data_IF_845224583152
#
_entry.id   IF_845224583152
#
_cell.length_a   1.000
_cell.length_b   1.000
_cell.length_c   1.000
_cell.angle_alpha   90.00
_cell.angle_beta   90.00
_cell.angle_gamma   90.00
#
_symmetry.space_group_name_H-M   'P 1'
#
loop_
_entity.id
_entity.type
_entity.pdbx_description
1 polymer ?
#
# COMPACT_ATOMS: atom_id res chain seq x y z
N UNK A 1 -0.52 -16.44 -12.00
CA UNK A 1 -1.04 -15.02 -12.20
C UNK A 1 -2.18 -15.02 -10.98
N UNK A 2 -2.78 -15.62 -12.29
CA UNK A 2 -4.55 -15.48 -11.08
C UNK A 2 -3.76 -16.10 -9.97
N UNK A 3 -3.73 -17.55 -9.11
CA UNK A 3 -3.57 -17.70 -8.43
C UNK A 3 -2.25 -16.94 -6.90
N UNK A 4 -1.31 -16.35 -7.56
CA UNK A 4 -0.69 -15.84 -6.88
C UNK A 4 -1.48 -14.55 -6.89
N UNK A 5 -2.19 -13.56 -7.81
CA UNK A 5 -3.03 -12.67 -7.20
C UNK A 5 -3.69 -12.41 -6.20
N UNK A 6 -3.97 -13.65 -5.68
CA UNK A 6 -5.31 -14.23 -4.97
C UNK A 6 -4.26 -14.45 -3.55
N UNK A 7 -3.21 -15.15 -3.86
CA UNK A 7 -2.48 -15.73 -2.60
C UNK A 7 -1.95 -14.50 -1.99
N UNK A 8 -1.68 -13.30 -2.85
CA UNK A 8 -1.21 -12.18 -1.94
C UNK A 8 -2.10 -11.24 -1.59
N UNK A 9 -3.11 -11.19 -2.21
CA UNK A 9 -4.56 -10.22 -2.13
C UNK A 9 -4.81 -10.73 -0.32
N UNK A 10 -5.03 -12.13 -0.72
CA UNK A 10 -5.55 -13.09 0.78
C UNK A 10 -4.89 -12.35 1.80
N UNK A 11 -3.19 -12.53 2.18
CA UNK A 11 -2.26 -11.92 2.76
C UNK A 11 -2.84 -11.14 3.27
N UNK A 12 -3.01 -9.87 2.25
CA UNK A 12 -3.10 -8.36 2.44
C UNK A 12 -4.24 -8.56 3.61
N UNK A 13 -5.73 -8.77 3.37
CA UNK A 13 -6.62 -8.98 4.16
C UNK A 13 -6.83 -9.75 5.19
N UNK A 14 -5.48 -10.72 5.18
CA UNK A 14 -5.17 -11.49 6.67
C UNK A 14 -4.55 -10.29 7.57
N UNK A 15 -3.63 -10.14 6.99
CA UNK A 15 -2.46 -8.78 7.76
C UNK A 15 -3.13 -7.86 8.03
N UNK A 16 -4.10 -7.24 7.00
CA UNK A 16 -4.62 -6.00 7.61
C UNK A 16 -6.06 -6.20 9.01
N UNK A 17 -6.32 -7.35 8.56
CA UNK A 17 -6.94 -7.84 9.88
C UNK A 17 -6.89 -8.06 11.02
N UNK A 18 -5.62 -8.62 10.85
CA UNK A 18 -4.50 -8.80 12.25
C UNK A 18 -4.29 -7.49 13.23
N UNK A 19 -3.80 -6.40 11.61
CA UNK A 19 -4.00 -4.92 12.33
C UNK A 19 -4.63 -4.46 13.02
N UNK A 20 -6.12 -4.68 12.44
CA UNK A 20 -7.09 -3.68 13.37
C UNK A 20 -7.63 -4.69 14.60
N UNK A 21 -7.20 -6.11 14.42
CA UNK A 21 -7.73 -6.42 15.66
C UNK A 21 -6.62 -6.58 16.68
N UNK A 22 -5.55 -6.35 16.64
CA UNK A 22 -4.73 -5.89 17.73
C UNK A 22 -4.97 -4.17 18.27
N UNK A 23 -4.84 -3.69 17.30
CA UNK A 23 -5.63 -2.11 17.27
C UNK A 23 -6.77 -1.93 18.49
N UNK A 24 -7.87 -2.99 18.07
CA UNK A 24 -9.22 -3.04 18.49
C UNK A 24 -8.72 -3.63 20.22
N UNK A 25 -7.99 -4.42 20.60
CA UNK A 25 -7.57 -5.20 21.99
C UNK A 25 -6.73 -4.07 22.32
N UNK A 26 -5.57 -3.21 21.89
CA UNK A 26 -4.79 -2.18 22.45
C UNK A 26 -6.07 -0.91 23.16
N UNK A 27 -6.70 -0.76 22.19
CA UNK A 27 -7.79 0.36 22.47
C UNK A 27 -9.12 -0.03 23.56
N UNK A 28 -9.25 -1.09 23.88
CA UNK A 28 -10.13 -1.68 25.00
C UNK A 28 -9.59 -1.72 25.80
N UNK A 29 -8.23 -2.21 26.37
CA UNK A 29 -7.61 -2.47 27.35
C UNK A 29 -6.96 -0.99 28.25
N UNK A 30 -6.64 0.21 26.89
CA UNK A 30 -6.34 0.74 27.68
C UNK A 30 -7.16 2.41 27.35
N UNK A 31 -8.25 2.43 26.46
CA UNK A 31 -9.02 3.43 26.57
C UNK A 31 -8.73 4.92 25.70
N UNK A 32 -7.47 4.56 25.53
CA UNK A 32 -6.68 5.30 24.04
C UNK A 32 -7.07 4.85 22.83
N UNK A 33 -7.23 5.91 21.75
CA UNK A 33 -7.49 5.63 20.74
C UNK A 33 -6.25 5.44 19.79
N UNK A 34 -5.94 4.99 18.29
CA UNK A 34 -4.92 4.94 17.46
C UNK A 34 -5.20 4.85 16.14
N UNK A 35 -4.77 5.78 15.26
CA UNK A 35 -4.56 6.02 14.07
C UNK A 35 -3.16 6.04 13.62
N UNK A 36 -2.77 5.25 12.77
CA UNK A 36 -1.47 4.73 11.99
C UNK A 36 -0.77 5.95 11.53
N UNK A 37 -2.48 6.16 10.43
CA UNK A 37 -2.80 7.74 9.40
C UNK A 37 -1.76 8.52 10.23
N UNK A 38 -2.26 9.19 11.63
CA UNK A 38 -1.82 10.02 12.22
C UNK A 38 -0.27 10.44 11.87
N UNK A 39 0.46 9.14 12.41
CA UNK A 39 1.82 8.89 11.86
C UNK A 39 2.44 9.17 10.58
N UNK A 40 1.87 9.04 9.43
CA UNK A 40 2.22 8.78 8.36
C UNK A 40 1.76 10.10 7.41
N UNK A 41 0.72 11.06 7.97
CA UNK A 41 0.54 11.99 7.44
C UNK A 41 0.44 13.37 8.51
N UNK A 42 0.89 13.38 9.09
CA UNK A 42 1.31 14.46 10.54
C UNK A 42 0.81 15.83 10.09
N UNK A 43 0.82 16.37 8.83
CA UNK A 43 0.74 17.37 8.22
C UNK A 43 1.79 18.49 8.30
N UNK A 44 3.02 18.34 9.76
CA UNK A 44 3.67 18.88 9.57
C UNK A 44 5.15 18.39 10.78
N UNK A 45 6.05 19.04 10.77
CA UNK A 45 6.82 18.01 11.75
C UNK A 45 6.56 18.16 13.25
N UNK A 46 6.14 19.44 13.65
CA UNK A 46 5.42 19.81 15.04
C UNK A 46 4.72 18.77 15.33
N UNK A 47 3.80 18.11 14.70
CA UNK A 47 2.77 17.39 15.36
C UNK A 47 3.32 16.18 15.08
N UNK A 48 3.90 15.43 14.20
CA UNK A 48 4.94 14.49 14.36
C UNK A 48 5.61 14.28 15.54
N UNK A 49 6.50 15.38 15.90
CA UNK A 49 6.98 15.79 17.59
C UNK A 49 5.57 15.55 18.39
N UNK A 50 4.86 15.80 18.78
CA UNK A 50 4.16 15.89 19.44
C UNK A 50 3.05 14.57 19.83
N UNK A 51 2.85 13.84 18.67
CA UNK A 51 2.66 12.57 18.57
C UNK A 51 4.02 11.55 18.75
N UNK A 52 5.32 11.69 18.12
CA UNK A 52 6.22 10.94 19.49
C UNK A 52 5.95 10.73 20.40
N UNK A 53 6.17 12.03 21.21
CA UNK A 53 6.02 12.66 22.55
C UNK A 53 4.76 11.85 23.26
N UNK A 54 3.21 11.95 23.29
CA UNK A 54 2.47 11.57 23.50
C UNK A 54 2.37 9.74 23.19
N UNK A 55 3.05 9.11 22.84
CA UNK A 55 3.06 7.90 22.59
C UNK A 55 4.65 7.26 23.24
N UNK A 56 5.64 8.04 24.25
CA UNK A 56 6.70 7.63 24.15
C UNK A 56 6.76 7.00 25.60
N UNK A 57 5.41 6.56 26.48
CA UNK A 57 5.35 5.25 27.11
C UNK A 57 5.71 4.01 26.43
N UNK A 58 6.62 3.49 27.34
CA UNK A 58 7.15 2.13 27.32
C UNK A 58 6.11 1.31 26.40
N UNK A 59 5.01 0.74 26.67
CA UNK A 59 3.98 0.38 26.23
C UNK A 59 3.67 0.95 24.96
N UNK A 60 2.96 2.01 24.99
CA UNK A 60 2.39 2.93 23.57
C UNK A 60 3.47 2.75 22.78
N UNK A 61 4.57 3.01 22.93
CA UNK A 61 5.94 3.02 22.05
C UNK A 61 5.78 1.76 21.40
N UNK A 62 6.05 0.85 22.33
CA UNK A 62 5.95 -1.00 21.90
C UNK A 62 4.90 -1.32 20.84
N UNK A 63 3.76 -0.72 21.22
CA UNK A 63 2.96 -1.02 20.45
C UNK A 63 2.50 -0.56 19.00
N UNK A 64 2.70 1.08 18.80
CA UNK A 64 3.10 1.75 17.62
C UNK A 64 4.16 1.10 16.55
N UNK A 65 5.29 0.88 17.66
CA UNK A 65 6.21 -0.24 16.83
C UNK A 65 5.85 -1.02 15.94
N UNK A 66 5.11 -2.21 16.40
CA UNK A 66 4.13 -3.12 16.34
C UNK A 66 3.64 -3.14 15.31
N UNK A 67 2.49 -1.82 15.31
CA UNK A 67 1.39 -1.16 14.24
C UNK A 67 2.24 -1.34 12.96
N UNK A 68 3.67 -0.60 13.51
CA UNK A 68 4.57 0.02 11.90
C UNK A 68 4.64 -1.57 11.21
N UNK A 69 5.35 -2.56 12.05
CA UNK A 69 5.91 -4.26 11.92
C UNK A 69 4.90 -4.63 10.96
N UNK A 70 3.14 -4.36 11.42
CA UNK A 70 2.36 -5.04 10.71
C UNK A 70 1.87 -4.17 9.32
N UNK A 71 2.13 -2.99 9.44
CA UNK A 71 1.87 -2.68 8.26
C UNK A 71 3.09 -2.65 7.20
N UNK A 72 3.94 -2.47 7.42
CA UNK A 72 5.03 -2.80 6.13
C UNK A 72 5.21 -4.30 5.69
N UNK A 73 4.25 -5.08 6.66
CA UNK A 73 4.06 -7.06 6.51
C UNK A 73 2.97 -6.55 5.20
N UNK A 74 1.83 -6.01 5.77
CA UNK A 74 0.31 -5.62 4.89
C UNK A 74 0.95 -5.10 3.57
N UNK A 75 1.39 -3.95 3.76
CA UNK A 75 2.16 -3.33 2.38
C UNK A 75 3.25 -4.14 1.66
N UNK A 76 3.81 -4.88 1.76
CA UNK A 76 4.53 -6.15 1.35
C UNK A 76 4.11 -7.73 0.80
N UNK A 77 2.19 -7.29 1.17
CA UNK A 77 2.04 -8.54 0.47
C UNK A 77 0.93 -7.70 -0.42
N UNK A 78 0.31 -6.66 -0.22
CA UNK A 78 -0.51 -5.70 -1.32
C UNK A 78 0.17 -5.32 -2.40
N UNK A 79 1.57 -4.19 -2.55
CA UNK A 79 1.97 -3.74 -3.16
C UNK A 79 2.24 -5.19 -4.71
N UNK A 80 2.71 -6.61 -4.16
CA UNK A 80 2.95 -7.69 -4.68
C UNK A 80 1.70 -7.94 -5.82
N UNK A 81 0.42 -7.72 -4.78
CA UNK A 81 -0.67 -7.99 -5.37
C UNK A 81 -1.17 -7.45 -6.46
N UNK A 82 -0.96 -5.76 -6.04
CA UNK A 82 -1.16 -5.09 -7.06
C UNK A 82 -0.16 -5.12 -8.40
N UNK A 83 0.97 -5.27 -8.65
CA UNK A 83 1.72 -5.91 -9.54
C UNK A 83 1.36 -6.65 -9.93
N UNK A 84 1.03 -7.67 -9.71
CA UNK A 84 0.68 -9.27 -10.51
C UNK A 84 -0.92 -8.58 -11.17
N UNK A 85 -1.69 -7.81 -10.46
CA UNK A 85 -2.49 -7.57 -11.14
C UNK A 85 -3.12 -6.83 -12.41
N UNK A 86 -1.76 -5.99 -12.28
CA UNK A 86 -1.49 -5.03 -13.36
C UNK A 86 -1.04 -6.10 -14.46
N UNK A 87 -0.17 -6.39 -14.21
CA UNK A 87 0.64 -7.68 -15.20
C UNK A 87 -0.47 -8.63 -16.09
N UNK A 88 -1.44 -9.43 -15.01
CA UNK A 88 -2.30 -10.05 -15.60
C UNK A 88 -3.46 -9.28 -16.00
N UNK A 89 -3.99 -8.07 -15.77
CA UNK A 89 -4.67 -7.51 -16.84
C UNK A 89 -4.27 -7.04 -18.13
N UNK A 90 -2.45 -6.89 -18.15
CA UNK A 90 -2.17 -6.56 -19.54
C UNK A 90 -2.03 -8.21 -20.16
N UNK A 91 -1.90 -9.36 -19.65
CA UNK A 91 -1.99 -10.63 -20.39
C UNK A 91 -3.84 -10.88 -21.07
N UNK A 92 -4.46 -10.29 -20.58
CA UNK A 92 -5.74 -10.51 -20.58
C UNK A 92 -5.92 -9.95 -22.07
N UNK A 93 -5.58 -8.88 -21.86
CA UNK A 93 -5.51 -7.58 -23.40
C UNK A 93 -4.82 -8.18 -24.44
N UNK A 94 -3.26 -8.56 -24.16
CA UNK A 94 -2.52 -9.69 -25.63
C UNK A 94 -3.70 -10.69 -25.53
N UNK A 95 -4.18 -11.33 -24.74
CA UNK A 95 -4.96 -12.78 -25.39
C UNK A 95 -5.98 -12.44 -26.09
N UNK A 96 -6.72 -11.27 -25.65
CA UNK A 96 -8.37 -10.47 -26.38
C UNK A 96 -7.27 -10.24 -28.05
N UNK A 97 -6.44 -9.47 -27.71
CA UNK A 97 -5.77 -9.50 -29.52
C UNK A 97 -5.60 -9.91 -30.26
N UNK A 98 -5.41 -11.23 -29.75
CA UNK A 98 -5.25 -12.21 -30.63
C UNK A 98 -6.43 -12.78 -30.92
N UNK A 99 -7.40 -13.79 -30.15
CA UNK A 99 -8.64 -13.63 -30.23
C UNK A 99 -9.74 -13.08 -31.65
N UNK A 100 -9.82 -11.35 -31.57
CA UNK A 100 -9.74 -10.72 -32.28
C UNK A 100 -8.83 -10.19 -33.48
N UNK A 101 -7.92 -10.51 -33.69
CA UNK A 101 -7.17 -10.51 -35.41
C UNK A 101 -6.33 -9.17 -34.78
N UNK A 102 -6.28 -8.45 -33.95
CA UNK A 102 -6.17 -6.77 -33.64
C UNK A 102 -5.60 -6.75 -33.20
N UNK A 103 -4.11 -7.19 -33.81
CA UNK A 103 -2.71 -6.68 -32.81
C UNK A 103 -2.02 -5.09 -33.22
N UNK A 104 -1.85 -4.71 -32.18
CA UNK A 104 -1.33 -3.79 -31.65
C UNK A 104 -2.38 -2.81 -31.33
N UNK A 105 -3.90 -2.99 -31.60
CA UNK A 105 -5.09 -2.23 -30.78
C UNK A 105 -4.61 -1.59 -29.80
N UNK A 106 -4.50 -1.81 -28.74
CA UNK A 106 -4.70 -2.13 -27.39
C UNK A 106 -2.87 -1.79 -26.99
N UNK A 107 -2.44 -0.95 -27.96
CA UNK A 107 -0.66 -0.52 -26.98
C UNK A 107 -0.77 -0.12 -25.84
N UNK A 108 -1.03 1.53 -26.05
CA UNK A 108 -2.08 1.93 -24.72
C UNK A 108 -2.00 1.64 -23.72
N UNK A 109 -2.58 0.48 -23.73
CA UNK A 109 -3.41 -0.18 -22.44
C UNK A 109 -2.12 -0.87 -21.91
N UNK A 110 -1.48 -1.55 -22.70
CA UNK A 110 -0.54 -2.28 -22.57
C UNK A 110 1.02 -1.62 -21.80
N UNK A 111 0.78 -0.04 -22.65
CA UNK A 111 2.21 0.43 -22.22
C UNK A 111 1.86 0.90 -19.93
N UNK A 112 0.57 1.49 -20.63
CA UNK A 112 -0.10 2.03 -18.95
C UNK A 112 -0.24 1.08 -17.90
N UNK A 113 -0.43 -0.49 -18.27
CA UNK A 113 -0.85 -1.61 -17.35
C UNK A 113 1.09 -1.81 -16.85
N UNK A 114 1.95 -1.37 -17.52
CA UNK A 114 2.97 -2.29 -17.75
C UNK A 114 4.28 -0.68 -16.60
N UNK A 115 3.46 0.05 -16.56
CA UNK A 115 4.06 1.68 -15.94
C UNK A 115 3.56 1.76 -14.59
N UNK A 116 2.22 1.33 -14.48
CA UNK A 116 1.88 1.17 -12.80
C UNK A 116 2.37 -0.08 -12.49
N UNK A 117 2.33 -1.17 -12.99
CA UNK A 117 3.17 -2.34 -12.16
C UNK A 117 4.70 -1.96 -11.72
N UNK A 118 5.56 -1.04 -12.78
CA UNK A 118 6.59 -0.61 -12.26
C UNK A 118 6.39 0.26 -10.99
N UNK A 119 5.57 1.42 -11.02
CA UNK A 119 5.44 2.16 -9.63
C UNK A 119 4.68 1.70 -8.75
N UNK A 120 3.80 -0.07 -8.73
CA UNK A 120 3.98 -0.62 -7.26
C UNK A 120 5.24 -1.11 -6.61
N UNK A 121 6.06 -1.13 -7.77
CA UNK A 121 7.46 -1.57 -6.90
C UNK A 121 8.19 -0.32 -6.63
N UNK A 122 7.56 1.39 -6.80
CA UNK A 122 8.25 2.38 -6.37
C UNK A 122 7.26 2.70 -5.50
N UNK A 123 6.33 2.30 -5.17
CA UNK A 123 5.71 2.41 -4.23
C UNK A 123 5.91 1.82 -2.76
N UNK A 124 6.25 0.19 -3.16
CA UNK A 124 6.54 -0.42 -1.73
C UNK A 124 8.14 0.26 -1.66
N UNK A 125 8.91 0.13 -2.43
CA UNK A 125 10.03 0.76 -1.91
C UNK A 125 9.76 1.99 -1.14
N UNK A 126 8.77 3.32 -1.34
CA UNK A 126 8.22 4.31 -0.78
C UNK A 126 7.70 3.93 0.79
N UNK A 127 7.07 2.69 1.11
CA UNK A 127 6.95 2.26 2.11
C UNK A 127 8.05 1.69 2.71
N UNK A 128 9.18 0.94 2.24
CA UNK A 128 9.73 0.41 3.40
C UNK A 128 11.01 1.53 3.85
N UNK A 129 11.08 2.54 2.83
CA UNK A 129 12.02 4.01 3.48
C UNK A 129 11.16 4.39 4.57
N UNK A 130 9.84 4.66 4.43
CA UNK A 130 8.97 5.55 5.19
C UNK A 130 8.66 4.26 6.39
N UNK A 131 8.51 3.47 6.44
CA UNK A 131 8.46 2.49 8.03
C UNK A 131 9.72 2.55 8.83
N UNK A 132 10.99 2.56 7.96
CA UNK A 132 12.25 2.61 8.40
C UNK A 132 12.54 3.91 9.16
N UNK A 133 12.32 4.77 8.67
CA UNK A 133 12.79 6.11 9.06
C UNK A 133 11.20 6.74 10.50
N UNK A 134 10.04 6.35 10.12
CA UNK A 134 9.51 6.60 11.13
C UNK A 134 9.59 5.98 12.52
N UNK A 135 10.04 4.09 11.94
CA UNK A 135 10.70 3.41 13.00
C UNK A 135 11.77 4.39 13.86
N UNK A 136 12.59 4.57 12.91
CA UNK A 136 13.69 5.31 13.47
C UNK A 136 13.26 6.67 13.93
N UNK A 137 12.55 7.60 14.13
CA UNK A 137 11.91 8.84 14.78
C UNK A 137 11.16 8.40 15.92
N UNK A 138 10.30 7.16 15.84
CA UNK A 138 10.11 6.69 17.08
C UNK A 138 10.97 6.33 18.25
N UNK A 139 11.53 6.15 18.01
CA UNK A 139 12.75 5.03 18.55
C UNK A 139 14.01 6.16 19.30
N UNK A 140 14.09 7.19 18.72
CA UNK A 140 14.82 9.08 19.08
C UNK A 140 13.87 9.67 19.98
N UNK A 141 12.56 9.48 20.00
CA UNK A 141 11.83 10.00 20.27
C UNK A 141 11.63 11.58 19.80
N UNK A 142 11.97 12.12 18.77
CA UNK A 142 11.67 12.85 17.40
C UNK A 142 12.13 12.66 16.13
N UNK A 143 11.29 13.55 15.19
CA UNK A 143 11.53 13.85 13.94
C UNK A 143 12.03 15.23 13.44
N UNK A 144 12.64 14.91 12.51
CA UNK A 144 13.95 15.99 12.08
C UNK A 144 12.71 16.29 10.71
N UNK A 145 13.28 16.19 9.32
CA UNK A 145 12.57 16.91 8.22
C UNK A 145 11.54 15.58 7.47
N UNK A 146 10.17 15.99 7.50
CA UNK A 146 9.17 15.22 7.11
C UNK A 146 8.51 15.62 5.35
N UNK A 147 9.10 16.66 5.06
CA UNK A 147 8.79 17.17 3.52
C UNK A 147 8.49 16.17 2.66
N UNK A 148 9.63 15.56 2.26
CA UNK A 148 10.37 13.89 1.38
C UNK A 148 9.08 13.07 2.18
N UNK A 149 8.98 12.68 3.27
CA UNK A 149 8.41 11.71 4.02
C UNK A 149 6.71 11.65 3.71
N UNK A 150 6.16 13.24 3.71
CA UNK A 150 4.73 13.04 3.38
C UNK A 150 4.56 12.67 2.02
N UNK A 151 5.26 13.38 1.29
CA UNK A 151 5.15 13.34 -0.50
C UNK A 151 5.31 11.96 -0.78
N UNK A 152 6.23 11.06 -0.17
CA UNK A 152 6.56 10.03 -0.22
C UNK A 152 5.16 8.85 -0.25
N UNK A 153 4.77 9.02 1.10
CA UNK A 153 3.51 8.62 1.71
C UNK A 153 2.26 8.63 0.43
N UNK A 154 1.92 10.22 0.12
CA UNK A 154 0.80 10.28 -0.53
C UNK A 154 1.31 9.23 -2.03
N UNK A 155 2.11 9.72 -1.99
CA UNK A 155 2.32 9.01 -3.89
C UNK A 155 2.26 7.67 -3.33
N UNK A 156 3.06 6.65 -2.38
CA UNK A 156 2.33 5.07 -2.26
C UNK A 156 1.30 4.77 -2.58
N UNK A 157 -0.33 5.89 -1.86
CA UNK A 157 -1.48 5.66 -2.01
C UNK A 157 -1.80 5.81 -2.89
N UNK A 158 -1.13 6.64 -3.78
CA UNK A 158 -1.78 7.46 -5.15
C UNK A 158 -1.39 6.33 -5.90
N UNK A 159 -0.61 5.64 -5.81
CA UNK A 159 -0.08 4.65 -7.17
C UNK A 159 -0.98 3.13 -6.60
N UNK A 160 -1.25 2.84 -5.35
CA UNK A 160 -1.73 1.57 -5.01
C UNK A 160 -3.28 1.69 -5.93
N UNK A 161 -3.95 2.91 -5.39
CA UNK A 161 -5.23 3.69 -5.91
C UNK A 161 -5.43 3.24 -7.50
N UNK A 162 -4.55 3.74 -8.21
CA UNK A 162 -4.27 4.02 -9.70
C UNK A 162 -3.96 2.79 -9.96
N UNK A 163 -2.84 1.53 -9.25
CA UNK A 163 -3.12 0.31 -9.59
C UNK A 163 -3.83 -0.37 -9.28
N UNK A 164 -4.50 -0.27 -8.53
CA UNK A 164 -5.70 -0.84 -8.35
C UNK A 164 -7.10 -1.12 -9.52
N UNK A 165 -7.38 0.53 -9.26
CA UNK A 165 -8.91 1.02 -10.52
C UNK A 165 -8.23 0.47 -11.93
N UNK A 166 -7.17 0.83 -12.13
CA UNK A 166 -7.53 0.86 -13.72
C UNK A 166 -6.85 -0.53 -14.17
N UNK A 167 -6.31 -1.40 -13.70
CA UNK A 167 -6.36 -3.13 -14.35
C UNK A 167 -7.54 -3.58 -14.01
N UNK A 168 -8.21 -3.42 -13.12
CA UNK A 168 -9.58 -3.66 -12.92
C UNK A 168 -10.78 -3.27 -13.92
N UNK A 169 -10.64 -1.69 -14.05
CA UNK A 169 -11.86 -1.17 -15.16
C UNK A 169 -11.46 -1.89 -16.43
N UNK A 170 -10.06 -2.24 -16.69
CA UNK A 170 -9.32 -2.98 -18.15
C UNK A 170 -9.90 -4.34 -18.16
N UNK A 171 -9.82 -4.82 -17.30
CA UNK A 171 -10.13 -6.29 -17.27
C UNK A 171 -11.67 -6.48 -17.03
N UNK A 172 -12.90 -6.12 -16.24
CA UNK A 172 -13.83 -5.66 -17.00
C UNK A 172 -14.35 -5.42 -18.39
N UNK A 173 -13.62 -4.61 -18.79
CA UNK A 173 -13.88 -4.08 -19.94
C UNK A 173 -13.54 -5.19 -21.16
N UNK A 174 -12.44 -5.46 -20.66
CA UNK A 174 -12.23 -7.01 -21.57
C UNK A 174 -13.47 -7.91 -21.54
N UNK A 175 -13.68 -8.20 -20.78
CA UNK A 175 -14.58 -9.18 -20.56
C UNK A 175 -15.97 -8.81 -21.15
N UNK A 176 -16.39 -7.74 -20.74
CA UNK A 176 -18.24 -7.25 -21.08
C UNK A 176 -18.32 -7.09 -22.69
N UNK A 177 -16.91 -6.43 -23.15
CA UNK A 177 -17.58 -6.57 -24.62
C UNK A 177 -17.24 -7.58 -25.48
N UNK A 178 -17.71 -8.76 -24.90
CA UNK A 178 -18.02 -10.10 -25.30
C UNK A 178 -19.36 -10.49 -26.06
N UNK A 179 -20.22 -9.18 -26.17
CA UNK A 179 -21.64 -8.87 -26.44
C UNK A 179 -20.68 -7.78 -28.30
#
# INVERSE_FOLDING_TARGET
MKYAFFAFLLLAILSLSWMRVHEYQFEQSTGYSFDIMEFELPGSVDNLNALIQSWSQEDKKTFVLEQLWMDYFFMSTLFPALFILCIWARKMVVEREKILGQIGRYQGMKVILSTLAVMQLLAWVFDIVENVRLTYWINQGYAENIYMFENMVRLKFFFAIVGAITPLSIMIFTRYRKK
#
